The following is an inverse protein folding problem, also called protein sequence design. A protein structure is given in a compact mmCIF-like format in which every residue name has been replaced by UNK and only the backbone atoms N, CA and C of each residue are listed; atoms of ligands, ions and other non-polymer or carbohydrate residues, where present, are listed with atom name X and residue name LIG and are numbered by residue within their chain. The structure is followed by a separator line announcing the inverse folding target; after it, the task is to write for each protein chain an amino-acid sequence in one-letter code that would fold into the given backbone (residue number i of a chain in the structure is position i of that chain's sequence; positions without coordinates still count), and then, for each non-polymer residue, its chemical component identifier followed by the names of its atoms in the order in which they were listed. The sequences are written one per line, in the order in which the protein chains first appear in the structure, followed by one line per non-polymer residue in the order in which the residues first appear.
data_IF_710339628712
#
_entry.id   IF_710339628712
#
_cell.length_a   1.000
_cell.length_b   1.000
_cell.length_c   1.000
_cell.angle_alpha   90.00
_cell.angle_beta   90.00
_cell.angle_gamma   90.00
#
_symmetry.space_group_name_H-M   'P 1'
#
loop_
_entity.id
_entity.type
_entity.pdbx_description
1 polymer ?
#
# COMPACT_ATOMS: atom_id res chain seq x y z
N UNK A 1 23.15 -10.16 27.69
CA UNK A 1 22.13 -9.08 28.17
C UNK A 1 21.73 -7.58 26.59
N UNK A 2 21.13 -8.42 25.91
CA UNK A 2 19.60 -7.48 26.44
C UNK A 2 18.63 -8.53 26.01
N UNK A 3 17.50 -9.41 26.49
CA UNK A 3 16.54 -10.09 26.10
C UNK A 3 15.70 -9.26 25.84
N UNK A 4 15.14 -8.39 25.00
CA UNK A 4 14.23 -7.43 24.61
C UNK A 4 12.91 -8.40 23.68
N UNK A 5 11.74 -8.56 24.72
CA UNK A 5 10.61 -9.48 23.94
C UNK A 5 10.23 -9.27 22.84
N UNK A 6 10.48 -9.22 21.35
CA UNK A 6 9.70 -9.18 19.94
C UNK A 6 8.69 -10.11 20.67
N UNK A 7 7.62 -8.77 20.23
CA UNK A 7 6.64 -9.40 19.52
C UNK A 7 6.33 -10.65 18.36
N UNK A 8 6.86 -11.70 18.65
CA UNK A 8 6.49 -12.87 17.52
C UNK A 8 5.71 -12.59 16.17
N UNK A 9 5.26 -11.76 16.29
CA UNK A 9 3.97 -11.57 15.67
C UNK A 9 4.08 -10.33 14.80
N UNK A 10 4.94 -9.34 14.75
CA UNK A 10 5.26 -8.45 13.81
C UNK A 10 6.64 -8.02 13.04
N UNK A 11 6.09 -7.85 11.78
CA UNK A 11 7.19 -8.35 10.92
C UNK A 11 8.14 -7.01 10.99
N UNK A 12 7.73 -6.25 11.47
CA UNK A 12 8.85 -4.80 11.35
C UNK A 12 8.95 -4.34 12.67
N UNK A 13 10.26 -3.21 12.34
CA UNK A 13 10.85 -2.51 14.22
C UNK A 13 10.27 -1.19 13.47
N UNK A 14 10.53 -0.65 12.55
CA UNK A 14 10.72 0.34 12.15
C UNK A 14 9.36 1.04 11.62
N UNK A 15 8.13 2.06 12.13
CA UNK A 15 7.33 2.87 11.13
C UNK A 15 7.23 4.06 10.98
N UNK A 16 7.38 4.29 9.64
CA UNK A 16 7.68 5.80 9.36
C UNK A 16 6.32 6.25 8.65
N UNK A 17 5.68 7.39 8.61
CA UNK A 17 4.60 7.79 8.51
C UNK A 17 5.00 9.41 7.46
N UNK A 18 4.80 9.30 6.32
CA UNK A 18 5.15 10.89 5.65
C UNK A 18 3.77 11.17 5.08
N UNK A 19 3.22 12.00 5.74
CA UNK A 19 1.79 12.70 5.54
C UNK A 19 1.57 14.34 5.91
N UNK A 20 1.03 15.16 4.66
CA UNK A 20 0.57 16.79 5.11
C UNK A 20 -0.30 16.51 6.10
N UNK A 21 -1.03 15.48 6.74
CA UNK A 21 -2.34 15.43 8.15
C UNK A 21 -2.24 14.74 8.55
N UNK A 22 -0.94 14.92 9.32
CA UNK A 22 -0.07 13.92 10.77
C UNK A 22 -1.34 14.52 11.69
N UNK A 23 -1.77 15.61 12.35
CA UNK A 23 -2.78 16.17 12.92
C UNK A 23 -3.93 15.23 13.20
N UNK A 24 -4.52 14.42 11.82
CA UNK A 24 -5.70 13.57 11.85
C UNK A 24 -5.38 12.49 12.92
N UNK A 25 -7.39 12.27 13.53
CA UNK A 25 -7.09 11.59 15.08
C UNK A 25 -6.38 10.14 14.52
N UNK A 26 -6.68 9.46 13.38
CA UNK A 26 -6.15 7.97 13.40
C UNK A 26 -4.49 7.81 13.20
N UNK A 27 -3.49 9.09 13.29
CA UNK A 27 -2.36 9.08 13.10
C UNK A 27 -2.06 9.19 14.63
N UNK A 28 -2.48 9.82 15.20
CA UNK A 28 -2.64 10.07 16.96
C UNK A 28 -3.16 8.76 17.73
N UNK A 29 -4.06 8.21 17.28
CA UNK A 29 -4.43 7.11 17.62
C UNK A 29 -3.23 5.83 17.40
N UNK A 30 -2.79 5.98 16.21
CA UNK A 30 -1.62 5.24 15.62
C UNK A 30 -0.23 4.64 16.59
N UNK A 31 -0.16 6.90 16.96
CA UNK A 31 1.64 6.99 17.88
C UNK A 31 0.68 6.31 19.42
N UNK A 32 -0.32 6.34 19.45
CA UNK A 32 -0.29 5.69 21.09
C UNK A 32 -0.55 4.10 21.00
N UNK A 33 -1.32 3.58 20.00
CA UNK A 33 -0.89 2.14 19.85
C UNK A 33 0.90 1.71 19.81
N UNK A 34 0.91 2.49 18.92
CA UNK A 34 2.50 1.54 18.42
C UNK A 34 3.77 1.94 19.55
N UNK A 35 3.11 3.42 20.58
CA UNK A 35 4.06 3.73 21.96
C UNK A 35 4.14 2.67 23.29
N UNK A 36 3.18 2.27 22.83
CA UNK A 36 2.58 0.44 23.81
C UNK A 36 3.51 -1.01 23.34
N UNK A 37 3.88 -1.16 21.84
CA UNK A 37 4.42 -2.06 21.89
C UNK A 37 6.00 -1.53 21.98
N UNK A 38 6.93 -2.78 22.91
CA UNK A 38 8.08 -2.59 23.11
C UNK A 38 9.22 -2.93 22.12
N UNK A 39 10.18 -2.29 21.74
CA UNK A 39 10.92 -2.53 20.05
C UNK A 39 10.61 -1.88 19.21
N UNK A 40 8.85 -1.19 18.87
CA UNK A 40 9.03 -0.67 17.62
C UNK A 40 9.30 0.65 17.97
N UNK A 41 10.11 1.80 16.90
CA UNK A 41 10.07 2.58 16.63
C UNK A 41 8.52 3.23 15.40
N UNK A 42 8.54 5.03 16.21
CA UNK A 42 7.54 5.54 15.22
C UNK A 42 8.18 6.91 15.28
N UNK A 43 8.48 6.80 13.33
CA UNK A 43 8.52 8.15 13.01
C UNK A 43 7.99 8.82 12.28
N UNK A 44 7.13 10.20 12.37
CA UNK A 44 6.60 11.06 11.84
C UNK A 44 7.00 12.11 10.58
N UNK A 45 6.50 12.29 9.08
CA UNK A 45 7.29 13.15 8.59
C UNK A 45 6.34 14.44 7.91
N UNK A 46 6.60 15.63 7.92
CA UNK A 46 5.41 16.55 7.04
C UNK A 46 6.06 16.61 5.90
N UNK A 47 7.59 16.69 5.79
CA UNK A 47 7.73 17.44 4.46
C UNK A 47 8.70 16.79 3.89
N UNK A 48 8.69 16.94 2.64
CA UNK A 48 9.69 15.91 1.79
C UNK A 48 11.33 15.65 2.47
N UNK A 49 11.63 16.79 2.59
CA UNK A 49 13.13 16.92 3.22
C UNK A 49 13.35 16.05 4.05
N UNK A 50 12.44 15.70 5.18
CA UNK A 50 12.64 15.05 6.76
C UNK A 50 12.56 13.48 5.82
N UNK A 51 11.99 12.80 4.89
CA UNK A 51 11.79 11.56 5.14
C UNK A 51 13.21 11.06 4.43
N UNK A 52 13.86 10.20 4.99
CA UNK A 52 14.90 9.45 5.06
C UNK A 52 14.70 8.90 3.49
N UNK A 53 16.14 9.02 3.30
CA UNK A 53 16.48 8.19 1.87
C UNK A 53 16.31 6.93 2.34
N UNK A 54 16.11 5.90 1.04
CA UNK A 54 15.60 4.88 1.13
C UNK A 54 17.08 3.97 1.69
N UNK A 55 18.34 4.53 1.21
CA UNK A 55 19.99 3.89 2.07
C UNK A 55 19.88 4.38 3.08
N UNK A 56 19.35 5.23 3.69
CA UNK A 56 19.13 5.69 4.89
C UNK A 56 18.15 4.98 6.31
N UNK A 57 16.86 4.61 5.35
CA UNK A 57 15.76 3.87 6.16
C UNK A 57 16.79 2.12 6.96
N UNK A 58 16.20 2.43 8.56
CA UNK A 58 16.78 0.78 8.71
C UNK A 58 16.03 -0.02 8.26
N UNK A 59 16.40 -1.25 7.82
CA UNK A 59 15.67 -2.90 7.44
C UNK A 59 14.55 -3.31 8.67
N UNK A 60 13.72 -4.21 7.95
CA UNK A 60 12.43 -4.18 8.70
C UNK A 60 11.55 -3.27 8.94
N UNK A 61 10.99 -2.40 8.33
CA UNK A 61 10.49 -1.00 8.57
C UNK A 61 9.33 -0.92 7.53
N UNK A 62 8.67 -0.63 7.55
CA UNK A 62 7.20 -0.62 6.61
C UNK A 62 7.34 1.03 6.68
N UNK A 63 6.88 2.00 5.39
CA UNK A 63 6.71 3.58 5.18
C UNK A 63 5.51 3.97 4.77
N UNK A 64 4.95 4.51 5.08
CA UNK A 64 3.63 4.80 4.42
C UNK A 64 3.48 6.20 3.86
N UNK A 65 3.32 6.51 3.01
CA UNK A 65 3.05 8.04 2.21
C UNK A 65 1.47 8.55 2.18
N UNK A 66 1.16 9.17 2.74
CA UNK A 66 -0.33 9.43 2.70
C UNK A 66 -0.53 10.99 2.50
N UNK A 67 -1.61 11.31 1.88
CA UNK A 67 -1.78 12.67 1.32
C UNK A 67 -0.85 13.52 1.26
N UNK A 68 0.09 12.80 0.12
CA UNK A 68 1.51 13.85 -0.19
C UNK A 68 1.22 13.53 -2.08
N UNK A 69 0.30 12.68 -2.85
CA UNK A 69 0.37 12.88 -4.35
C UNK A 69 0.59 14.42 -5.00
N UNK A 70 0.53 15.36 -4.38
CA UNK A 70 1.27 16.79 -4.54
C UNK A 70 2.60 17.04 -4.40
N UNK A 71 3.38 16.47 -3.42
CA UNK A 71 4.82 16.40 -2.91
C UNK A 71 5.80 16.08 -3.87
N UNK A 72 6.74 16.15 -4.08
CA UNK A 72 7.95 15.33 -4.80
C UNK A 72 7.89 14.51 -4.24
N UNK A 73 7.66 13.24 -5.75
CA UNK A 73 7.78 12.21 -5.57
C UNK A 73 8.85 11.24 -5.49
N UNK A 74 10.04 11.72 -5.60
CA UNK A 74 10.83 10.81 -6.13
C UNK A 74 11.63 10.01 -5.09
N UNK A 75 11.32 10.38 -3.92
CA UNK A 75 11.98 9.60 -2.73
C UNK A 75 10.71 8.20 -2.65
N UNK A 76 9.33 8.51 -3.13
CA UNK A 76 8.94 7.15 -3.15
C UNK A 76 8.70 6.67 -4.04
N UNK A 77 8.99 6.75 -5.46
CA UNK A 77 9.81 5.67 -6.13
C UNK A 77 11.18 5.27 -6.12
N UNK A 78 11.98 6.13 -5.03
CA UNK A 78 12.82 5.14 -4.38
C UNK A 78 12.47 4.00 -3.71
N UNK A 79 11.94 4.25 -2.59
CA UNK A 79 11.28 3.61 -1.79
C UNK A 79 10.48 2.09 -2.29
N UNK A 80 9.80 2.56 -3.17
CA UNK A 80 9.00 1.79 -4.46
C UNK A 80 9.82 0.67 -5.08
N UNK A 81 10.69 0.93 -5.28
CA UNK A 81 12.05 0.72 -6.72
C UNK A 81 13.15 -0.49 -5.62
N UNK A 82 13.55 0.29 -4.68
CA UNK A 82 14.49 -0.14 -3.76
C UNK A 82 14.28 -0.67 -2.22
N UNK A 83 13.16 -0.73 -1.92
CA UNK A 83 12.57 -0.70 -0.56
C UNK A 83 12.84 -2.39 0.03
N UNK A 84 12.42 -3.23 -1.23
CA UNK A 84 12.49 -4.72 -1.16
C UNK A 84 13.80 -5.04 -0.62
N UNK A 85 15.17 -4.52 -1.40
CA UNK A 85 16.72 -4.95 -1.21
C UNK A 85 17.02 -4.60 0.07
N UNK A 86 16.21 -3.91 0.88
CA UNK A 86 16.10 -3.27 2.72
C UNK A 86 15.09 -4.04 3.29
N UNK A 87 14.52 -4.66 2.96
CA UNK A 87 13.03 -5.66 3.80
C UNK A 87 12.32 -4.22 4.41
N UNK A 88 11.77 -3.51 3.46
CA UNK A 88 11.29 -1.93 4.09
C UNK A 88 10.04 -2.48 3.04
N UNK A 89 8.68 -2.79 3.74
CA UNK A 89 7.57 -2.63 3.04
C UNK A 89 6.57 -0.96 2.86
N UNK A 90 6.52 -0.79 1.95
CA UNK A 90 6.01 0.56 1.28
C UNK A 90 4.41 0.72 1.50
N UNK A 91 4.06 1.24 1.31
CA UNK A 91 2.47 2.44 1.53
C UNK A 91 2.35 3.46 0.72
N UNK A 92 1.48 3.25 -0.19
CA UNK A 92 1.18 5.06 -0.81
C UNK A 92 -0.34 4.38 -1.26
N UNK A 93 -1.15 5.95 -0.13
CA UNK A 93 -2.62 6.26 0.05
C UNK A 93 -2.91 7.43 -0.43
N UNK A 94 -3.76 6.83 -1.80
CA UNK A 94 -4.22 7.90 -2.73
C UNK A 94 -5.89 7.83 -2.77
N UNK A 95 -6.69 8.82 -2.98
CA UNK A 95 -7.91 9.26 -3.41
C UNK A 95 -8.06 8.82 -5.19
N UNK A 96 -7.23 9.36 -5.80
CA UNK A 96 -6.99 8.97 -7.36
C UNK A 96 -6.06 8.02 -7.95
N UNK A 97 -6.41 7.13 -8.60
CA UNK A 97 -5.68 6.37 -9.10
C UNK A 97 -4.31 6.97 -10.35
N UNK A 98 -5.17 7.66 -11.03
CA UNK A 98 -4.26 8.60 -12.03
C UNK A 98 -2.95 8.95 -11.56
N UNK A 99 -2.71 9.83 -10.41
CA UNK A 99 -2.20 10.58 -10.02
C UNK A 99 -0.92 10.11 -9.31
N UNK A 100 -1.03 8.57 -8.98
CA UNK A 100 0.06 8.14 -8.44
C UNK A 100 0.66 7.98 -9.51
N UNK A 101 2.23 8.20 -9.65
CA UNK A 101 3.11 8.19 -10.75
C UNK A 101 3.01 6.13 -11.40
N UNK A 102 2.71 6.05 -12.29
CA UNK A 102 2.91 4.89 -13.18
C UNK A 102 4.33 4.47 -13.15
N UNK A 103 5.23 5.09 -13.44
CA UNK A 103 6.80 4.42 -13.53
C UNK A 103 6.99 4.39 -12.15
N UNK A 104 7.96 2.74 -11.95
CA UNK A 104 8.90 3.06 -10.49
C UNK A 104 7.81 3.19 -9.43
N UNK A 105 6.50 3.05 -9.40
CA UNK A 105 5.66 3.02 -8.05
C UNK A 105 4.17 2.48 -8.32
N UNK A 106 3.81 2.73 -9.58
CA UNK A 106 2.51 1.49 -9.85
C UNK A 106 2.79 0.46 -10.19
N UNK A 107 3.92 0.41 -11.32
CA UNK A 107 4.50 -0.66 -11.96
C UNK A 107 5.45 -1.67 -10.81
N UNK A 108 5.78 -0.76 -9.89
CA UNK A 108 6.60 -1.80 -8.98
C UNK A 108 5.62 -2.47 -7.67
N UNK A 109 4.57 -2.02 -7.46
CA UNK A 109 3.27 -2.45 -6.59
C UNK A 109 3.06 -3.75 -6.70
N UNK A 110 3.13 -4.64 -6.05
CA UNK A 110 3.04 -5.90 -5.84
C UNK A 110 1.25 -6.31 -5.24
N UNK A 111 0.83 -5.36 -4.40
CA UNK A 111 -0.80 -5.65 -3.67
C UNK A 111 -1.01 -4.02 -4.00
N UNK A 112 -2.31 -4.16 -4.77
CA UNK A 112 -3.10 -3.31 -5.18
C UNK A 112 -4.52 -2.92 -4.55
N UNK A 113 -5.18 -2.25 -3.40
CA UNK A 113 -6.09 -2.11 -2.98
C UNK A 113 -7.20 -1.52 -3.70
N UNK A 114 -8.63 -1.57 -3.93
CA UNK A 114 -9.17 -0.84 -4.58
C UNK A 114 -10.14 -0.75 -4.54
N UNK A 115 -10.85 0.91 -3.39
CA UNK A 115 -11.91 0.99 -3.27
C UNK A 115 -12.53 1.09 -4.70
N UNK A 116 -13.98 1.57 -4.96
CA UNK A 116 -15.19 1.99 -5.85
C UNK A 116 -14.23 3.34 -6.75
N UNK A 117 -13.76 3.00 -8.16
CA UNK A 117 -13.83 3.59 -8.56
C UNK A 117 -14.74 4.31 -9.75
N UNK A 118 -14.19 5.64 -10.11
CA UNK A 118 -14.67 5.61 -11.77
C UNK A 118 -14.59 4.94 -12.99
N UNK A 119 -15.33 4.77 -13.96
CA UNK A 119 -14.69 3.91 -14.85
C UNK A 119 -13.23 4.52 -15.39
N UNK A 120 -12.84 5.47 -15.77
CA UNK A 120 -11.92 6.06 -16.32
C UNK A 120 -10.37 5.34 -15.63
N UNK A 121 -10.29 5.58 -14.06
CA UNK A 121 -9.59 4.93 -13.20
C UNK A 121 -9.64 3.36 -13.65
N UNK A 122 -10.72 2.93 -13.55
CA UNK A 122 -11.26 1.20 -13.58
C UNK A 122 -10.09 0.92 -14.86
N UNK A 123 -10.73 1.54 -16.05
CA UNK A 123 -9.88 1.28 -17.30
C UNK A 123 -8.26 1.50 -17.30
N UNK A 124 -7.17 2.67 -16.16
CA UNK A 124 -6.08 2.81 -16.27
C UNK A 124 -5.82 1.59 -15.24
N UNK A 125 -6.49 0.66 -14.14
CA UNK A 125 -6.07 -0.41 -13.81
C UNK A 125 -6.05 -1.60 -14.20
N UNK A 126 -7.15 -1.62 -15.26
CA UNK A 126 -7.61 -2.78 -16.56
C UNK A 126 -5.91 -2.55 -17.35
N UNK A 127 -5.61 -2.03 -17.75
CA UNK A 127 -4.44 -1.98 -18.60
C UNK A 127 -3.39 -2.13 -18.37
N UNK A 128 -3.40 -1.63 -16.92
CA UNK A 128 -1.50 -1.74 -16.35
C UNK A 128 -1.54 -3.02 -15.84
N UNK A 129 -2.81 -3.32 -15.18
CA UNK A 129 -2.92 -4.61 -13.95
C UNK A 129 -3.28 -6.29 -14.00
N UNK A 130 -4.26 -5.98 -15.15
CA UNK A 130 -5.67 -7.08 -15.28
C UNK A 130 -5.44 -7.70 -17.07
N UNK A 131 -5.47 -6.57 -18.04
CA UNK A 131 -5.31 -7.36 -19.48
C UNK A 131 -5.01 -8.52 -19.97
N UNK A 132 -3.91 -9.47 -19.25
CA UNK A 132 -3.59 -10.20 -19.39
C UNK A 132 -4.65 -11.79 -19.19
N UNK A 133 -4.91 -11.12 -18.33
CA UNK A 133 -5.92 -12.41 -17.34
C UNK A 133 -7.51 -12.40 -17.64
N UNK A 134 -7.84 -11.68 -17.87
CA UNK A 134 -9.53 -11.44 -18.19
C UNK A 134 -10.10 -10.49 -18.92
N UNK A 135 -11.02 -10.40 -19.70
CA UNK A 135 -11.57 -8.80 -20.21
C UNK A 135 -11.80 -7.89 -19.66
N UNK A 136 -12.61 -6.90 -20.08
CA UNK A 136 -12.94 -6.00 -19.51
C UNK A 136 -14.15 -5.74 -18.67
N UNK A 137 -14.91 -6.80 -19.74
CA UNK A 137 -16.14 -6.78 -19.08
C UNK A 137 -16.14 -7.71 -18.18
N UNK A 138 -15.34 -8.74 -17.74
CA UNK A 138 -15.46 -9.71 -16.64
C UNK A 138 -14.89 -8.96 -15.10
N UNK A 139 -13.94 -7.93 -15.91
CA UNK A 139 -13.29 -7.36 -14.92
C UNK A 139 -14.08 -6.05 -13.98
N UNK A 140 -15.17 -5.62 -14.85
CA UNK A 140 -15.82 -4.60 -14.69
C UNK A 140 -16.84 -5.32 -13.64
N UNK A 141 -17.60 -6.71 -13.83
CA UNK A 141 -18.78 -7.57 -13.33
C UNK A 141 -18.09 -7.84 -11.83
N UNK A 142 -16.48 -7.83 -11.92
CA UNK A 142 -16.47 -8.46 -10.37
C UNK A 142 -16.14 -7.21 -9.28
N UNK A 143 -15.88 -6.23 -10.17
CA UNK A 143 -15.72 -4.63 -9.36
C UNK A 143 -17.24 -4.24 -9.04
N UNK A 144 -17.79 -4.94 -9.84
CA UNK A 144 -19.57 -4.24 -9.62
C UNK A 144 -19.89 -4.71 -8.82
N UNK A 145 -19.72 -6.30 -8.70
CA UNK A 145 -20.36 -7.19 -7.72
C UNK A 145 -19.77 -7.03 -6.39
N UNK A 146 -18.58 -6.73 -6.35
CA UNK A 146 -17.83 -6.60 -5.22
C UNK A 146 -17.76 -4.95 -4.54
N UNK A 147 -18.04 -3.94 -5.05
CA UNK A 147 -18.33 -2.79 -4.87
C UNK A 147 -19.81 -2.74 -4.46
N UNK A 148 -20.72 -3.49 -5.01
CA UNK A 148 -22.27 -3.48 -4.30
C UNK A 148 -22.49 -3.20 -2.75
N UNK A 149 -21.72 -4.03 -2.19
CA UNK A 149 -21.40 -4.28 -0.34
C UNK A 149 -21.01 -2.85 -0.21
N UNK A 150 -21.45 -2.41 1.13
CA UNK A 150 -21.08 -0.64 1.75
C UNK A 150 -19.37 -1.13 2.25
N UNK A 151 -18.42 -0.46 1.92
CA UNK A 151 -16.71 -0.41 1.98
C UNK A 151 -16.22 -1.89 1.63
N UNK A 152 -16.47 -2.66 0.77
CA UNK A 152 -15.90 -3.87 0.54
C UNK A 152 -15.11 -3.21 -0.36
N UNK A 153 -14.09 -3.40 -0.77
CA UNK A 153 -12.59 -2.80 -1.90
C UNK A 153 -12.18 -4.49 -2.49
N UNK A 154 -11.59 -4.30 -3.90
CA UNK A 154 -10.87 -5.13 -3.80
C UNK A 154 -9.94 -5.11 -4.20
N UNK A 155 -8.79 -6.58 -4.01
CA UNK A 155 -7.41 -6.29 -3.84
C UNK A 155 -6.99 -7.48 -5.18
N UNK A 156 -6.02 -6.83 -5.75
CA UNK A 156 -4.96 -7.02 -6.82
C UNK A 156 -3.62 -7.54 -6.38
N UNK A 157 -3.32 -9.21 -6.52
CA UNK A 157 -1.88 -9.63 -5.52
C UNK A 157 -1.33 -10.33 -7.00
N UNK A 158 -0.66 -9.09 -7.22
CA UNK A 158 0.08 -9.29 -8.39
C UNK A 158 1.24 -10.84 -8.21
N UNK A 159 1.57 -11.01 -7.31
CA UNK A 159 2.80 -12.15 -6.64
C UNK A 159 1.86 -13.77 -6.85
N UNK A 160 0.56 -13.62 -7.01
CA UNK A 160 -0.28 -14.96 -7.93
C UNK A 160 -1.30 -15.25 -8.94
N UNK A 161 -1.23 -16.21 -9.14
CA UNK A 161 -1.67 -15.99 -10.84
C UNK A 161 -3.41 -15.93 -10.32
N UNK A 162 -4.28 -16.06 -11.38
CA UNK A 162 -5.49 -15.89 -11.56
C UNK A 162 -6.18 -16.37 -10.42
N UNK A 163 -6.67 -17.52 -10.71
CA UNK A 163 -7.11 -18.44 -9.15
C UNK A 163 -6.45 -18.95 -8.30
N UNK A 164 -5.76 -18.26 -7.82
CA UNK A 164 -4.74 -18.87 -6.38
C UNK A 164 -4.37 -17.36 -5.87
N UNK A 165 -5.61 -16.85 -5.77
CA UNK A 165 -6.17 -15.50 -4.64
C UNK A 165 -5.08 -14.29 -5.60
N UNK A 166 -4.69 -14.54 -6.87
CA UNK A 166 -4.54 -12.72 -7.13
C UNK A 166 -5.86 -11.66 -6.94
N UNK A 167 -7.17 -12.10 -7.26
CA UNK A 167 -8.19 -11.08 -7.35
C UNK A 167 -9.09 -11.49 -6.37
N UNK A 168 -9.37 -10.87 -5.41
CA UNK A 168 -9.97 -10.41 -3.70
C UNK A 168 -10.87 -9.99 -3.85
N UNK A 169 -12.10 -10.36 -2.84
CA UNK A 169 -13.04 -9.44 -2.01
C UNK A 169 -11.99 -8.95 -0.79
N UNK A 170 -12.18 -8.28 -0.39
CA UNK A 170 -11.31 -7.47 0.48
C UNK A 170 -9.89 -8.34 1.17
N UNK A 171 -9.07 -8.85 2.00
CA UNK A 171 -7.88 -9.66 1.98
C UNK A 171 -8.09 -11.29 1.85
N UNK A 172 -9.16 -11.45 2.58
CA UNK A 172 -9.16 -12.78 2.90
C UNK A 172 -10.23 -13.47 1.84
N UNK A 173 -11.55 -13.21 1.26
CA UNK A 173 -11.93 -13.62 0.25
C UNK A 173 -11.59 -14.11 -0.80
N UNK A 174 -11.22 -14.93 -1.75
CA UNK A 174 -10.75 -15.13 -3.08
C UNK A 174 -11.84 -15.42 -4.26
N UNK A 175 -11.53 -14.59 -5.19
CA UNK A 175 -11.83 -14.48 -6.61
C UNK A 175 -11.50 -15.46 -7.32
N UNK A 176 -12.62 -16.67 -8.09
CA UNK A 176 -12.32 -18.01 -8.95
C UNK A 176 -13.01 -17.63 -9.84
N UNK A 177 -12.30 -17.65 -10.83
CA UNK A 177 -13.00 -17.26 -12.25
C UNK A 177 -12.92 -19.39 -12.35
N UNK A 178 -14.22 -19.60 -13.46
CA UNK A 178 -14.16 -21.01 -14.13
C UNK A 178 -13.39 -21.15 -15.59
#
# INVERSE_FOLDING_TARGET
MENRHFAPALRFQNVYVYSKTLQQPKYVFLEKVLQQVPGISFQKYRENEQVLSVQNAKPNSVIVFDDVACENQNKIRDYFAMGRHKFIDCFYLNQTYSKIPKQLVRDNANLIVLFKQDERNMRHVYEEHVNTDMTWTEFREMCSKIWSIPFNYVVINKDCSKNKGCYRSKFDTFVVFD
#
